data_IF_435119575786
#
_entry.id   IF_435119575786
#
_cell.length_a   1.000
_cell.length_b   1.000
_cell.length_c   1.000
_cell.angle_alpha   90.00
_cell.angle_beta   90.00
_cell.angle_gamma   90.00
#
_symmetry.space_group_name_H-M   'P 1'
#
loop_
_entity.id
_entity.type
_entity.pdbx_description
1 polymer ?
#
# COMPACT_ATOMS: atom_id res chain seq x y z
N UNK A 1 -2.90 -6.84 24.76
CA UNK A 1 -2.34 -7.13 23.60
C UNK A 1 -1.74 -5.77 23.15
N UNK A 2 -0.61 -5.60 23.14
CA UNK A 2 0.16 -4.85 22.68
C UNK A 2 0.29 -3.82 21.01
N UNK A 3 0.15 -2.68 21.21
CA UNK A 3 0.24 -1.77 20.48
C UNK A 3 1.41 -1.54 19.48
N UNK A 4 0.96 -2.10 17.96
CA UNK A 4 1.58 -1.65 17.07
C UNK A 4 1.67 -0.63 16.07
N UNK A 5 2.92 -0.33 15.40
CA UNK A 5 2.77 1.00 14.59
C UNK A 5 2.92 0.14 13.38
N UNK A 6 2.22 1.09 12.33
CA UNK A 6 2.35 0.35 10.44
C UNK A 6 2.57 1.60 10.18
N UNK A 7 3.07 1.25 8.81
CA UNK A 7 3.62 2.60 7.73
C UNK A 7 2.29 2.35 7.04
N UNK A 8 1.26 3.55 5.77
CA UNK A 8 1.24 3.07 4.76
C UNK A 8 1.14 3.74 3.78
N UNK A 9 1.95 3.81 2.83
CA UNK A 9 2.24 4.24 1.56
C UNK A 9 1.29 4.58 0.33
N UNK A 10 0.47 5.30 0.04
CA UNK A 10 -0.11 5.23 -1.22
C UNK A 10 0.01 6.89 -2.18
N UNK A 11 0.44 6.50 -3.20
CA UNK A 11 -0.06 7.43 -4.10
C UNK A 11 -1.30 7.20 -5.27
N UNK A 12 -1.95 8.66 -5.20
CA UNK A 12 -3.08 8.70 -5.95
C UNK A 12 -2.78 8.86 -7.43
N UNK A 13 -4.01 8.64 -7.79
CA UNK A 13 -4.29 8.71 -9.35
C UNK A 13 -3.83 9.72 -10.52
N UNK A 14 -3.77 10.87 -9.48
CA UNK A 14 -3.75 12.21 -10.02
C UNK A 14 -1.90 12.59 -10.03
N UNK A 15 -0.97 11.45 -9.56
CA UNK A 15 0.53 11.21 -9.76
C UNK A 15 0.94 12.48 -9.44
N UNK A 16 0.44 13.21 -8.39
CA UNK A 16 0.99 14.73 -7.50
C UNK A 16 2.29 14.12 -6.49
N UNK A 17 2.16 12.77 -5.95
CA UNK A 17 3.43 12.91 -5.21
C UNK A 17 2.75 11.08 -4.12
N UNK A 18 3.73 10.96 -3.56
CA UNK A 18 3.58 10.04 -2.12
C UNK A 18 3.08 10.71 -1.01
N UNK A 19 2.04 9.68 -0.25
CA UNK A 19 1.19 9.47 0.75
C UNK A 19 2.01 8.66 1.92
N UNK A 20 2.65 9.16 3.12
CA UNK A 20 2.99 7.92 4.17
C UNK A 20 1.99 8.47 5.04
N UNK A 21 1.22 7.42 5.65
CA UNK A 21 0.57 7.86 7.16
C UNK A 21 0.93 6.84 8.07
N UNK A 22 1.25 7.18 9.30
CA UNK A 22 1.94 6.20 10.74
C UNK A 22 0.45 5.87 11.18
N UNK A 23 0.13 4.90 11.29
CA UNK A 23 -1.17 3.79 12.13
C UNK A 23 -0.85 3.24 13.49
N UNK A 24 -2.07 3.14 14.39
CA UNK A 24 -1.25 3.37 15.34
C UNK A 24 -2.70 1.52 15.95
N UNK A 25 -2.32 0.39 15.84
CA UNK A 25 -3.37 -0.47 16.35
C UNK A 25 -3.49 -1.56 17.18
N UNK A 26 -4.19 -1.86 17.83
CA UNK A 26 -4.19 -3.05 19.00
C UNK A 26 -4.56 -4.09 18.44
N UNK A 27 -3.73 -4.75 17.94
CA UNK A 27 -4.34 -6.83 17.28
C UNK A 27 -4.86 -5.90 15.89
N UNK A 28 -5.89 -6.48 15.53
CA UNK A 28 -7.34 -6.10 14.20
C UNK A 28 -7.88 -4.72 14.74
N UNK A 29 -7.49 -4.20 15.79
CA UNK A 29 -8.30 -3.14 15.95
C UNK A 29 -7.34 -1.61 15.64
N UNK A 30 -8.02 -1.01 14.73
CA UNK A 30 -7.74 0.33 14.11
C UNK A 30 -7.88 1.46 15.60
N UNK A 31 -7.01 2.19 16.03
CA UNK A 31 -6.42 3.04 16.91
C UNK A 31 -6.47 4.73 16.74
N UNK A 32 -5.90 4.99 15.93
CA UNK A 32 -5.52 6.18 15.13
C UNK A 32 -5.12 6.51 14.18
N UNK A 33 -4.59 7.47 13.39
CA UNK A 33 -3.25 7.49 12.86
C UNK A 33 -2.73 8.92 13.52
N UNK A 34 -1.48 8.69 13.43
CA UNK A 34 -0.28 9.47 14.12
C UNK A 34 0.67 10.40 13.76
N UNK A 35 0.78 10.28 11.98
CA UNK A 35 1.60 11.28 11.15
C UNK A 35 0.91 10.51 10.21
N UNK A 36 1.61 12.16 9.34
CA UNK A 36 1.37 12.09 7.79
C UNK A 36 2.56 12.96 7.01
N UNK A 37 3.44 11.90 6.31
CA UNK A 37 4.03 13.12 5.51
C UNK A 37 3.53 13.13 3.46
N UNK A 38 4.21 13.77 3.21
CA UNK A 38 3.45 13.55 1.70
C UNK A 38 5.18 14.57 1.17
N UNK A 39 5.57 13.57 -0.15
CA UNK A 39 6.64 13.87 -0.83
C UNK A 39 5.90 14.26 -2.36
N UNK A 40 6.04 15.35 -2.90
CA UNK A 40 5.93 15.86 -4.07
C UNK A 40 6.65 14.51 -4.94
N UNK A 41 5.79 14.48 -6.52
CA UNK A 41 6.91 13.58 -7.63
C UNK A 41 7.24 15.13 -8.11
N UNK A 42 8.76 14.72 -8.72
CA UNK A 42 9.23 15.63 -9.82
C UNK A 42 8.59 15.67 -11.02
N UNK A 43 8.25 16.66 -11.43
CA UNK A 43 7.51 17.07 -12.80
C UNK A 43 8.18 15.93 -13.51
N UNK A 44 9.50 15.83 -14.00
CA UNK A 44 10.00 14.58 -14.83
C UNK A 44 9.26 13.39 -14.54
N UNK A 45 9.17 12.79 -13.51
CA UNK A 45 8.81 11.31 -12.87
C UNK A 45 7.37 11.27 -13.29
N UNK A 46 6.50 12.34 -13.08
CA UNK A 46 5.30 12.59 -13.38
C UNK A 46 5.12 12.04 -14.60
N UNK A 47 5.85 13.22 -15.58
CA UNK A 47 5.67 12.86 -16.99
C UNK A 47 5.86 11.18 -17.53
N UNK A 48 7.10 10.99 -16.77
CA UNK A 48 7.19 9.79 -17.44
C UNK A 48 6.35 8.63 -16.53
N UNK A 49 6.07 8.53 -15.82
CA UNK A 49 4.37 8.07 -15.55
C UNK A 49 3.33 7.54 -16.31
N UNK A 50 3.05 9.43 -16.39
CA UNK A 50 1.92 9.49 -18.04
C UNK A 50 1.89 8.79 -19.25
N UNK A 51 2.87 8.98 -19.94
CA UNK A 51 3.58 8.57 -21.01
C UNK A 51 3.34 7.07 -20.56
N UNK A 52 3.30 6.24 -19.69
CA UNK A 52 3.47 4.76 -19.35
C UNK A 52 1.93 4.26 -19.62
N UNK A 53 1.10 5.21 -19.84
CA UNK A 53 -0.68 4.92 -19.55
C UNK A 53 -0.77 4.60 -20.92
N UNK A 54 0.03 4.95 -21.78
CA UNK A 54 -0.17 5.11 -23.13
C UNK A 54 0.65 3.56 -23.75
N UNK A 55 0.16 3.23 -24.89
CA UNK A 55 0.70 2.10 -25.76
C UNK A 55 2.51 2.92 -26.05
N UNK A 56 3.58 2.35 -25.79
CA UNK A 56 4.97 2.81 -26.23
C UNK A 56 5.84 1.92 -26.59
N UNK A 57 7.00 2.32 -26.56
CA UNK A 57 8.70 1.88 -27.25
C UNK A 57 8.57 1.39 -25.28
N UNK A 58 9.50 -0.12 -25.58
CA UNK A 58 10.43 -0.82 -23.87
C UNK A 58 9.24 -0.38 -22.38
N UNK A 59 8.26 -0.68 -22.92
CA UNK A 59 7.06 -0.80 -21.53
C UNK A 59 8.25 -1.09 -20.29
N UNK A 60 7.86 -1.98 -20.58
CA UNK A 60 8.58 -3.14 -19.65
C UNK A 60 9.65 -2.55 -18.93
N UNK A 61 11.26 -2.55 -19.52
CA UNK A 61 12.09 -1.77 -19.10
C UNK A 61 12.05 -0.38 -18.46
N UNK A 62 11.15 0.31 -19.13
CA UNK A 62 10.76 1.82 -18.24
C UNK A 62 10.13 1.80 -16.95
N UNK A 63 8.81 0.57 -17.25
CA UNK A 63 8.03 0.05 -15.73
C UNK A 63 8.90 0.01 -14.43
N UNK A 64 9.90 -0.58 -14.83
CA UNK A 64 11.18 -1.31 -14.11
C UNK A 64 12.10 -0.28 -12.91
N UNK A 65 12.68 0.58 -14.31
CA UNK A 65 13.38 2.23 -13.95
C UNK A 65 12.34 2.74 -13.30
N UNK A 66 11.24 3.02 -13.29
CA UNK A 66 9.62 4.32 -13.02
C UNK A 66 9.87 3.50 -11.39
N UNK A 67 9.90 2.42 -11.63
CA UNK A 67 9.11 1.59 -9.88
C UNK A 67 10.59 1.51 -9.11
N UNK A 68 12.00 1.15 -9.36
CA UNK A 68 12.83 1.91 -8.56
C UNK A 68 12.86 3.26 -7.93
N UNK A 69 12.40 4.00 -8.69
CA UNK A 69 12.70 5.50 -8.81
C UNK A 69 11.45 6.12 -7.79
N UNK A 70 10.62 5.51 -8.49
CA UNK A 70 9.35 5.13 -7.04
C UNK A 70 9.18 4.92 -5.83
N UNK A 71 10.48 3.68 -5.22
CA UNK A 71 10.50 3.24 -4.68
C UNK A 71 11.42 3.77 -3.67
N UNK A 72 12.33 4.50 -4.30
CA UNK A 72 13.56 5.34 -3.79
C UNK A 72 12.78 6.75 -3.00
N UNK A 73 11.46 7.32 -3.50
CA UNK A 73 10.93 8.61 -3.01
C UNK A 73 9.79 7.90 -2.08
N UNK A 74 9.26 6.38 -1.54
CA UNK A 74 8.59 6.06 -1.20
C UNK A 74 9.34 5.99 0.20
N UNK A 75 10.58 5.54 0.13
CA UNK A 75 11.43 4.95 1.18
C UNK A 75 11.96 6.64 2.12
N UNK A 76 11.75 7.36 1.25
CA UNK A 76 12.19 8.92 1.44
C UNK A 76 11.11 9.36 2.18
N UNK A 77 9.91 9.38 1.68
CA UNK A 77 8.83 9.48 2.45
C UNK A 77 8.29 9.54 4.24
N UNK A 78 8.99 7.84 4.08
CA UNK A 78 8.76 7.36 5.22
C UNK A 78 9.92 8.09 5.92
N UNK A 79 10.42 7.81 5.68
CA UNK A 79 12.24 8.53 6.58
C UNK A 79 11.59 9.57 7.14
N UNK A 80 10.81 11.21 6.06
CA UNK A 80 10.49 11.88 6.69
C UNK A 80 9.66 11.92 7.78
N UNK A 81 8.72 10.83 7.47
CA UNK A 81 7.62 10.70 8.46
C UNK A 81 8.17 9.97 9.73
N UNK A 82 9.13 9.33 9.88
CA UNK A 82 9.71 9.02 11.31
C UNK A 82 10.56 9.45 11.87
N UNK A 83 11.00 10.59 11.02
CA UNK A 83 11.83 11.54 11.89
C UNK A 83 11.05 12.94 12.14
N UNK A 84 9.72 12.94 11.65
CA UNK A 84 8.75 14.37 11.96
C UNK A 84 8.11 13.37 13.44
N UNK A 85 8.08 12.49 13.67
CA UNK A 85 7.52 11.33 14.94
C UNK A 85 8.16 11.14 16.08
N UNK A 86 9.67 11.65 15.57
CA UNK A 86 10.88 11.01 16.80
C UNK A 86 10.51 9.01 16.63
N UNK A 87 10.92 8.43 15.75
CA UNK A 87 10.50 7.00 15.85
C UNK A 87 11.77 6.74 14.74
N UNK A 88 11.91 5.33 15.07
CA UNK A 88 13.03 4.17 14.09
C UNK A 88 12.22 3.77 13.34
N UNK A 89 13.07 2.79 12.44
CA UNK A 89 12.30 2.13 11.82
C UNK A 89 12.15 0.70 12.55
N UNK A 90 12.82 0.18 13.04
CA UNK A 90 12.32 -0.53 14.58
C UNK A 90 11.02 -0.65 15.11
N UNK A 91 10.49 0.62 15.56
CA UNK A 91 9.45 0.66 16.22
C UNK A 91 8.24 0.25 15.00
N UNK A 92 8.49 0.33 13.96
CA UNK A 92 7.55 -0.04 13.13
C UNK A 92 7.31 -1.58 12.89
N UNK A 93 5.97 -2.50 13.00
CA UNK A 93 5.71 -3.78 12.70
C UNK A 93 5.54 -4.16 11.23
N UNK A 94 5.21 -3.24 10.17
CA UNK A 94 5.42 -3.27 8.79
C UNK A 94 4.82 -2.17 7.97
N UNK A 95 5.55 -2.40 6.69
CA UNK A 95 5.09 -1.20 5.65
C UNK A 95 4.45 -1.78 4.42
N UNK A 96 2.86 -1.26 4.27
CA UNK A 96 2.52 -1.50 3.55
C UNK A 96 2.43 -0.06 2.19
N UNK A 97 2.45 -0.91 1.08
CA UNK A 97 2.48 0.06 -0.02
C UNK A 97 1.95 -0.25 -1.18
N UNK A 98 0.75 0.22 -1.63
CA UNK A 98 -0.06 0.33 -2.77
C UNK A 98 1.02 0.85 -4.31
N UNK A 99 1.60 1.47 -3.92
CA UNK A 99 3.15 1.91 -5.18
C UNK A 99 1.63 3.08 -6.19
N UNK A 100 2.02 3.00 -7.59
CA UNK A 100 1.67 3.59 -8.08
C UNK A 100 0.84 3.39 -9.38
N UNK A 101 -0.43 3.24 -9.41
CA UNK A 101 -1.37 2.58 -10.92
C UNK A 101 -1.16 3.19 -12.10
N UNK A 102 -0.12 2.58 -12.80
CA UNK A 102 0.02 2.97 -14.53
C UNK A 102 -1.39 2.34 -15.37
N UNK A 103 -1.62 1.24 -14.92
CA UNK A 103 -2.83 0.71 -15.77
C UNK A 103 -3.60 0.09 -14.86
N UNK A 104 -5.41 0.44 -15.30
CA UNK A 104 -6.12 -0.19 -14.78
C UNK A 104 -7.58 -0.42 -15.41
N UNK A 105 -7.15 -1.53 -15.99
CA UNK A 105 -8.09 -2.60 -16.79
C UNK A 105 -9.19 -3.56 -16.38
N UNK A 106 -9.91 -2.76 -15.61
CA UNK A 106 -11.17 -3.89 -14.85
C UNK A 106 -11.98 -4.93 -15.85
N UNK A 107 -12.06 -4.24 -17.23
CA UNK A 107 -12.62 -5.22 -18.08
C UNK A 107 -11.93 -6.49 -19.15
N UNK A 108 -10.30 -6.53 -18.40
CA UNK A 108 -9.62 -7.25 -18.78
C UNK A 108 -9.23 -7.95 -17.81
N UNK A 109 -9.89 -7.52 -16.44
CA UNK A 109 -9.20 -7.99 -14.99
C UNK A 109 -8.41 -7.67 -14.06
N UNK A 110 -7.09 -6.95 -14.61
CA UNK A 110 -6.13 -6.31 -14.17
C UNK A 110 -5.80 -5.01 -13.78
N UNK A 111 -5.26 -4.88 -13.22
CA UNK A 111 -4.63 -3.24 -12.57
C UNK A 111 -2.36 -3.73 -12.37
N UNK A 112 -2.03 -2.44 -13.07
CA UNK A 112 -1.11 -2.73 -12.90
C UNK A 112 -0.35 -1.84 -11.73
N UNK A 113 0.30 -1.44 -10.58
CA UNK A 113 0.95 -0.76 -9.82
C UNK A 113 2.36 -1.25 -9.72
N UNK A 114 2.92 0.12 -9.93
CA UNK A 114 4.54 0.20 -10.21
C UNK A 114 4.90 0.50 -8.73
N UNK A 115 6.23 -0.08 -8.14
CA UNK A 115 6.69 -0.49 -7.05
C UNK A 115 7.37 -1.15 -7.16
N UNK A 116 9.39 -0.73 -6.53
CA UNK A 116 9.76 -2.09 -6.78
C UNK A 116 10.10 -2.44 -4.74
N UNK A 117 9.49 -3.30 -4.62
CA UNK A 117 8.83 -4.01 -3.27
C UNK A 117 9.94 -4.00 -2.16
N UNK A 118 11.26 -5.35 -3.05
CA UNK A 118 12.61 -5.55 -2.11
C UNK A 118 13.42 -4.25 -2.13
N UNK A 119 13.27 -3.39 -3.17
CA UNK A 119 14.34 -2.40 -2.73
C UNK A 119 13.55 -1.37 -1.94
N UNK A 120 12.61 -1.16 -1.99
CA UNK A 120 11.78 -0.06 -0.51
C UNK A 120 11.97 -1.21 0.80
N UNK A 121 11.78 -2.27 1.05
CA UNK A 121 12.37 -3.05 2.50
C UNK A 121 13.65 -2.72 2.73
N UNK A 122 14.70 -2.51 1.57
CA UNK A 122 15.93 -2.50 1.70
C UNK A 122 16.02 -0.75 2.34
N UNK A 123 15.56 -0.06 1.91
CA UNK A 123 15.86 1.36 1.78
C UNK A 123 15.43 1.74 2.91
N UNK A 124 13.74 1.09 3.47
CA UNK A 124 13.46 1.43 4.98
C UNK A 124 13.66 0.79 6.24
N UNK A 125 14.35 -0.41 5.37
CA UNK A 125 14.97 -1.56 6.92
C UNK A 125 13.37 -1.92 7.57
N UNK A 126 12.39 -2.00 6.98
CA UNK A 126 11.35 -2.42 7.61
C UNK A 126 10.53 -3.49 6.73
N UNK A 127 9.90 -4.37 7.31
CA UNK A 127 9.80 -5.45 7.11
C UNK A 127 7.92 -5.23 6.11
N UNK A 128 8.18 -5.31 4.20
CA UNK A 128 7.05 -4.99 3.32
C UNK A 128 6.13 -6.30 3.71
N UNK A 129 4.86 -5.86 3.84
CA UNK A 129 3.84 -6.73 3.11
C UNK A 129 3.34 -6.54 1.90
N UNK A 130 3.43 -7.86 0.85
CA UNK A 130 2.62 -6.91 -0.48
C UNK A 130 0.83 -7.31 -0.38
N UNK A 131 0.33 -6.31 -0.91
CA UNK A 131 -1.36 -6.39 -1.54
C UNK A 131 -1.78 -7.35 -2.42
N UNK A 132 -1.89 -9.09 -1.87
CA UNK A 132 -2.21 -10.31 -2.74
C UNK A 132 -3.35 -9.71 -3.38
N UNK A 133 -3.84 -10.50 -4.48
CA UNK A 133 -5.60 -10.16 -5.23
C UNK A 133 -6.26 -10.81 -4.60
N UNK A 134 -7.00 -9.82 -3.19
CA UNK A 134 -8.68 -10.71 -3.05
C UNK A 134 -8.85 -11.42 -3.87
N UNK A 135 -9.16 -12.59 -4.26
CA UNK A 135 -10.24 -13.23 -4.33
C UNK A 135 -11.41 -12.74 -4.56
N UNK A 136 -11.99 -12.21 -5.66
CA UNK A 136 -13.28 -11.59 -5.95
C UNK A 136 -14.08 -13.08 -5.60
N UNK A 137 -15.19 -13.14 -5.09
CA UNK A 137 -16.05 -14.22 -5.00
C UNK A 137 -17.12 -13.79 -6.21
N UNK A 138 -16.80 -15.03 -6.96
CA UNK A 138 -17.89 -15.05 -8.38
C UNK A 138 -19.17 -15.06 -8.37
N UNK A 139 -19.77 -13.40 -8.46
CA UNK A 139 -20.82 -13.14 -8.36
C UNK A 139 -21.11 -11.76 -8.64
N UNK A 140 -22.18 -11.69 -10.05
CA UNK A 140 -22.52 -10.53 -10.76
C UNK A 140 -23.06 -9.91 -9.51
N UNK A 141 -22.98 -8.24 -9.55
CA UNK A 141 -23.79 -6.82 -9.58
C UNK A 141 -22.84 -5.82 -9.44
N UNK A 142 -22.91 -4.82 -10.28
CA UNK A 142 -22.73 -3.38 -10.21
C UNK A 142 -23.53 -2.70 -9.01
N UNK A 143 -22.66 -2.27 -8.14
CA UNK A 143 -23.17 -1.17 -8.05
C UNK A 143 -22.36 -0.06 -6.77
N UNK A 144 -22.15 1.20 -7.35
CA UNK A 144 -21.47 2.04 -6.81
C UNK A 144 -22.65 2.22 -5.31
N UNK A 145 -21.75 2.83 -4.11
CA UNK A 145 -22.01 2.90 -2.65
C UNK A 145 -22.86 1.87 -2.16
N UNK A 146 -22.33 1.10 -1.20
CA UNK A 146 -22.98 0.53 0.17
C UNK A 146 -21.79 0.60 1.11
N UNK A 147 -22.37 0.88 2.48
CA UNK A 147 -21.69 0.92 3.60
C UNK A 147 -21.18 -0.63 4.21
N UNK A 148 -20.66 -0.74 4.98
CA UNK A 148 -20.39 -2.75 5.05
C UNK A 148 -21.25 -3.04 5.93
N UNK A 149 -21.63 -4.17 5.53
CA UNK A 149 -22.10 -5.29 5.88
C UNK A 149 -20.98 -6.44 6.33
N UNK A 150 -21.11 -6.21 7.82
CA UNK A 150 -20.35 -7.62 8.12
C UNK A 150 -20.96 -9.00 7.22
N UNK A 151 -19.87 -10.06 6.75
CA UNK A 151 -20.19 -11.52 6.35
C UNK A 151 -18.77 -12.00 6.98
N UNK A 152 -18.78 -12.68 8.20
CA UNK A 152 -17.94 -14.04 8.31
C UNK A 152 -17.87 -14.74 7.11
N UNK A 153 -16.49 -15.11 6.48
CA UNK A 153 -16.99 -16.74 6.04
C UNK A 153 -15.29 -17.38 6.01
N UNK A 154 -14.82 -18.46 6.04
CA UNK A 154 -13.90 -19.15 6.77
C UNK A 154 -13.20 -19.47 5.58
N UNK A 155 -11.28 -19.54 5.52
CA UNK A 155 -10.67 -20.08 5.10
C UNK A 155 -9.73 -19.88 6.30
N UNK A 156 -9.75 -21.17 7.07
CA UNK A 156 -8.07 -20.98 8.09
C UNK A 156 -7.49 -22.25 7.17
N UNK A 157 -6.29 -21.35 7.48
CA UNK A 157 -5.00 -22.24 7.61
C UNK A 157 -4.27 -21.82 8.88
N UNK A 158 -4.07 -22.71 9.80
CA UNK A 158 -3.41 -22.44 10.51
C UNK A 158 -2.24 -22.59 10.98
N UNK A 159 -1.78 -21.18 10.95
CA UNK A 159 -0.19 -20.92 11.41
C UNK A 159 -0.11 -20.16 12.38
N UNK A 160 0.03 -20.46 13.77
CA UNK A 160 -0.21 -19.43 14.86
C UNK A 160 0.36 -19.01 15.93
N UNK A 161 1.84 -18.61 14.44
CA UNK A 161 2.96 -17.50 15.47
C UNK A 161 2.96 -16.39 14.27
N UNK A 162 1.72 -16.10 13.28
CA UNK A 162 2.03 -15.36 12.68
C UNK A 162 0.55 -14.39 12.47
N UNK A 163 0.23 -12.82 13.09
CA UNK A 163 -0.64 -12.57 13.16
C UNK A 163 -0.72 -12.03 11.90
N UNK A 164 -1.10 -12.02 10.70
CA UNK A 164 -1.39 -11.78 9.53
C UNK A 164 -2.17 -10.57 9.21
N UNK A 165 -1.92 -9.38 9.84
CA UNK A 165 -2.93 -7.98 9.09
C UNK A 165 -2.48 -7.58 8.20
N UNK A 166 -3.48 -7.44 7.15
CA UNK A 166 -3.35 -6.68 5.86
C UNK A 166 -3.93 -4.94 6.11
N UNK A 167 -3.18 -4.17 5.80
CA UNK A 167 -3.78 -2.87 5.70
C UNK A 167 -3.81 -2.40 4.70
N UNK A 168 -5.00 -1.91 4.24
CA UNK A 168 -5.51 -1.41 2.82
C UNK A 168 -5.53 0.11 2.84
N UNK A 169 -4.75 1.40 2.65
CA UNK A 169 -4.55 2.46 2.10
C UNK A 169 -4.97 2.82 0.59
N UNK A 170 -6.21 3.18 0.28
CA UNK A 170 -6.91 3.32 -0.80
C UNK A 170 -7.86 4.71 -0.94
N UNK A 171 -8.39 5.08 -1.63
CA UNK A 171 -8.91 6.62 -1.63
C UNK A 171 -9.94 6.10 -1.11
N UNK A 172 -10.63 4.90 -0.90
CA UNK A 172 -11.98 4.90 0.23
C UNK A 172 -11.47 3.65 1.08
N UNK A 173 -11.55 4.67 2.11
CA UNK A 173 -11.66 4.00 3.47
C UNK A 173 -10.40 2.94 4.08
N UNK A 174 -9.49 2.98 5.10
CA UNK A 174 -8.64 1.83 5.44
C UNK A 174 -9.51 1.02 6.12
N UNK A 175 -9.36 -0.45 5.13
CA UNK A 175 -10.14 -1.40 5.59
C UNK A 175 -8.89 -2.78 5.60
N UNK A 176 -9.39 -3.37 7.59
CA UNK A 176 -8.41 -4.70 7.61
C UNK A 176 -9.05 -5.48 7.49
N UNK A 177 -8.35 -6.64 7.18
CA UNK A 177 -9.14 -8.02 7.06
C UNK A 177 -7.57 -8.65 8.24
N UNK A 178 -8.33 -10.04 9.10
CA UNK A 178 -6.91 -10.57 9.91
C UNK A 178 -7.93 -11.27 11.17
N UNK A 179 -7.56 -12.26 11.30
CA UNK A 179 -8.09 -13.25 11.78
C UNK A 179 -7.55 -12.74 13.25
N UNK A 180 -8.19 -12.72 14.48
CA UNK A 180 -7.81 -12.23 15.82
C UNK A 180 -7.07 -14.03 16.19
N UNK A 181 -6.25 -13.87 17.24
CA UNK A 181 -5.57 -14.67 17.80
C UNK A 181 -7.23 -15.14 18.52
N UNK A 182 -7.09 -17.06 18.53
CA UNK A 182 -7.82 -17.37 19.61
C UNK A 182 -7.33 -17.44 20.99
#
# INVERSE_FOLDING_TARGET
>A
METQLYIGIMSGTSMDGADAVLVRMDGGKWLGAEGHAFTPYPDRLRRQLLDLQDTGADELHRSRILSQELSRLYAQTAAELLCSQNLAPSDITALGCHGQTVRHAPEHGYSIQLADLPLLAELTQIFYRRRLPQPRPCGRRTRCAARPRLSQNPCSRDDKRNTRGYLNIGGDCPTFSGTPPS
#
